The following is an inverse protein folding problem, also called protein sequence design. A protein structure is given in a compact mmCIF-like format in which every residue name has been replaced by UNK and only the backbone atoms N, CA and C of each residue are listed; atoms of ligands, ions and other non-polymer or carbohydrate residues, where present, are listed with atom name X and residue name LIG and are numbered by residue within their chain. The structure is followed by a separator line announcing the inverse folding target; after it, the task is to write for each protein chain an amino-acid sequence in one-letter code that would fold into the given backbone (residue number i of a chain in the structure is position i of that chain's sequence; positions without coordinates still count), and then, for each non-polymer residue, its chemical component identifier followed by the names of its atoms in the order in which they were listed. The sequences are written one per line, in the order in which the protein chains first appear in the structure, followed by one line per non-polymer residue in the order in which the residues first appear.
data_IF_511827908512
#
_entry.id   IF_511827908512
#
_cell.length_a   1.000
_cell.length_b   1.000
_cell.length_c   1.000
_cell.angle_alpha   90.00
_cell.angle_beta   90.00
_cell.angle_gamma   90.00
#
_symmetry.space_group_name_H-M   'P 1'
#
loop_
_entity.id
_entity.type
_entity.pdbx_description
1 polymer ?
#
# COMPACT_ATOMS: atom_id res chain seq x y z
N UNK A 1 -27.25 11.79 5.00
CA UNK A 1 -26.24 11.51 5.99
C UNK A 1 -25.07 11.57 6.04
N UNK A 2 -24.84 12.25 7.05
CA UNK A 2 -23.47 13.23 7.42
C UNK A 2 -22.52 12.30 7.20
N UNK A 3 -21.67 12.63 5.97
CA UNK A 3 -20.49 11.98 6.19
C UNK A 3 -19.55 12.51 6.88
N UNK A 4 -18.90 11.80 7.86
CA UNK A 4 -17.87 12.44 8.70
C UNK A 4 -16.69 12.65 8.24
N UNK A 5 -16.28 13.83 8.59
CA UNK A 5 -15.65 14.88 7.70
C UNK A 5 -13.48 13.95 8.19
N UNK A 6 -12.78 14.38 7.22
CA UNK A 6 -11.98 13.50 7.15
C UNK A 6 -10.95 14.13 8.42
N UNK A 7 -10.06 13.37 8.81
CA UNK A 7 -9.09 14.52 9.63
C UNK A 7 -7.95 14.69 8.55
N UNK A 8 -7.82 15.62 9.30
CA UNK A 8 -6.23 16.59 8.35
C UNK A 8 -5.11 16.73 9.04
N UNK A 9 -3.85 16.15 8.63
CA UNK A 9 -2.70 16.23 8.72
C UNK A 9 -1.83 17.15 8.00
N UNK A 10 -1.23 17.76 8.19
CA UNK A 10 -0.72 18.56 7.06
C UNK A 10 1.26 18.96 7.37
N UNK A 11 1.76 18.48 6.53
CA UNK A 11 3.23 18.48 6.99
C UNK A 11 4.23 19.50 6.05
N UNK A 12 4.79 19.93 6.49
CA UNK A 12 5.69 21.24 6.03
C UNK A 12 6.09 21.02 4.76
N UNK A 13 6.87 19.68 4.44
CA UNK A 13 7.46 19.27 2.88
C UNK A 13 6.37 18.68 2.03
N UNK A 14 6.90 18.48 0.74
CA UNK A 14 6.13 17.08 -0.30
C UNK A 14 6.55 15.53 0.19
N UNK A 15 5.34 15.32 0.08
CA UNK A 15 6.09 13.76 0.58
C UNK A 15 5.22 12.67 -0.70
N UNK A 16 5.10 11.64 -0.91
CA UNK A 16 4.51 11.07 -1.59
C UNK A 16 4.37 9.17 -1.19
N UNK A 17 5.32 9.29 -0.26
CA UNK A 17 5.16 7.58 0.59
C UNK A 17 4.26 7.81 2.18
N UNK A 18 4.18 6.98 1.78
CA UNK A 18 2.48 6.41 2.69
C UNK A 18 2.59 4.77 3.05
N UNK A 19 2.14 4.48 4.17
CA UNK A 19 2.05 3.43 4.71
C UNK A 19 1.49 2.94 5.80
N UNK A 20 0.45 2.03 6.44
CA UNK A 20 0.50 1.73 7.43
C UNK A 20 1.60 0.85 8.30
N UNK A 21 1.35 1.07 10.03
CA UNK A 21 2.51 0.50 10.40
C UNK A 21 2.20 -0.76 10.58
N UNK A 22 1.89 -1.89 9.63
CA UNK A 22 1.40 -3.19 9.51
C UNK A 22 1.46 -3.79 10.78
N UNK A 23 2.89 -4.13 11.61
CA UNK A 23 3.28 -4.43 12.99
C UNK A 23 2.18 -4.00 14.15
N UNK A 24 1.36 -2.93 13.97
CA UNK A 24 0.46 -1.74 15.25
C UNK A 24 -0.28 -2.68 14.52
N UNK A 25 -1.25 -3.19 15.77
CA UNK A 25 -2.54 -4.00 15.20
C UNK A 25 -4.00 -3.67 16.09
N UNK A 26 -3.53 -2.66 17.48
CA UNK A 26 -4.26 -1.93 18.38
C UNK A 26 -4.74 -0.26 17.70
N UNK A 27 -3.65 0.37 17.07
CA UNK A 27 -4.03 1.45 17.42
C UNK A 27 -3.66 2.20 15.30
N UNK A 28 -4.35 2.98 15.22
CA UNK A 28 -4.01 3.44 13.79
C UNK A 28 -2.99 4.34 13.77
N UNK A 29 -2.19 3.35 13.00
CA UNK A 29 -1.00 4.47 12.85
C UNK A 29 -0.49 4.18 11.14
N UNK A 30 -0.03 5.53 10.59
CA UNK A 30 0.45 5.75 9.24
C UNK A 30 2.00 6.25 9.65
N UNK A 31 2.45 5.58 8.51
CA UNK A 31 3.91 6.20 8.35
C UNK A 31 4.47 6.64 7.09
N UNK A 32 4.50 8.18 7.57
CA UNK A 32 5.18 9.49 6.21
C UNK A 32 6.28 9.50 6.06
N UNK A 33 6.97 9.32 4.56
CA UNK A 33 7.96 9.86 3.91
C UNK A 33 8.30 11.04 3.47
N UNK A 34 8.87 12.22 3.95
CA UNK A 34 9.08 13.64 3.50
C UNK A 34 10.22 13.69 2.34
N UNK A 35 9.65 14.37 1.02
CA UNK A 35 10.81 14.81 0.01
C UNK A 35 10.83 16.08 0.03
N UNK A 36 11.50 16.75 1.01
CA UNK A 36 12.14 17.80 1.30
C UNK A 36 14.03 18.36 -0.08
N UNK A 37 14.26 18.74 -0.71
CA UNK A 37 15.54 18.90 -1.09
C UNK A 37 16.38 19.68 -0.80
N UNK A 38 15.81 20.79 -0.04
CA UNK A 38 16.42 21.99 1.20
C UNK A 38 17.10 21.74 2.23
N UNK A 39 15.47 20.69 3.18
CA UNK A 39 16.09 20.61 4.57
C UNK A 39 16.01 19.16 5.11
N UNK A 40 16.53 18.82 5.99
CA UNK A 40 16.13 17.11 6.80
C UNK A 40 14.24 16.52 5.98
N UNK A 41 14.86 15.60 5.75
CA UNK A 41 13.85 14.31 5.44
C UNK A 41 13.44 13.89 7.08
N UNK A 42 11.84 13.39 7.07
CA UNK A 42 11.75 12.77 8.26
C UNK A 42 10.67 11.67 8.20
N UNK A 43 10.64 10.26 9.00
CA UNK A 43 9.79 9.94 8.89
C UNK A 43 8.34 10.29 9.82
N UNK A 44 7.71 10.37 9.28
CA UNK A 44 6.62 11.27 10.40
C UNK A 44 5.38 9.66 10.55
N UNK A 45 5.62 9.31 11.72
CA UNK A 45 4.37 8.69 12.37
C UNK A 45 3.41 9.00 12.74
N UNK A 46 1.55 9.30 12.49
CA UNK A 46 0.93 9.53 12.51
C UNK A 46 -0.32 8.35 12.92
N UNK A 47 -0.44 8.80 14.18
CA UNK A 47 -1.35 7.87 15.19
C UNK A 47 -3.07 8.48 15.28
N UNK A 48 -3.92 8.05 15.13
CA UNK A 48 -5.36 8.17 15.22
C UNK A 48 -5.82 7.64 16.10
N UNK A 49 -6.59 8.61 17.04
CA UNK A 49 -6.99 7.71 18.37
C UNK A 49 -9.08 7.65 17.71
N UNK A 50 -10.21 7.39 17.70
CA UNK A 50 -11.03 6.88 17.21
C UNK A 50 -11.80 7.60 18.27
N UNK A 51 -11.44 7.19 19.95
CA UNK A 51 -12.34 7.65 20.85
C UNK A 51 -11.90 9.52 21.34
N UNK A 52 -11.00 9.95 21.25
CA UNK A 52 -11.02 10.92 21.73
C UNK A 52 -10.75 11.89 20.44
N UNK A 53 -10.98 11.47 18.97
CA UNK A 53 -10.59 12.22 17.76
C UNK A 53 -9.46 12.79 17.71
N UNK A 54 -8.07 12.17 18.61
CA UNK A 54 -7.27 12.91 18.22
C UNK A 54 -6.01 12.39 17.83
N UNK A 55 -5.30 13.18 16.86
CA UNK A 55 -4.29 13.11 15.46
C UNK A 55 -2.56 13.12 17.11
N UNK A 56 -2.10 12.18 17.24
CA UNK A 56 -0.42 12.66 17.63
C UNK A 56 0.42 12.00 16.82
N UNK A 57 1.28 12.86 16.90
CA UNK A 57 2.75 12.72 15.53
C UNK A 57 4.03 12.72 16.46
N UNK A 58 4.96 11.78 15.50
CA UNK A 58 6.05 11.26 16.19
C UNK A 58 7.07 11.18 15.20
N UNK A 59 7.61 12.12 15.26
CA UNK A 59 8.94 12.46 13.91
C UNK A 59 10.51 11.97 14.12
N UNK A 60 10.84 11.40 12.93
CA UNK A 60 11.46 10.42 13.12
C UNK A 60 12.95 11.23 11.97
N UNK A 61 13.80 11.43 12.53
CA UNK A 61 14.55 12.28 11.34
C UNK A 61 15.32 11.06 10.45
N UNK A 62 15.13 12.14 8.87
CA UNK A 62 15.99 10.44 8.39
C UNK A 62 17.27 10.82 8.06
N UNK A 63 18.49 10.35 7.85
CA UNK A 63 20.44 10.83 8.10
C UNK A 63 20.30 11.11 6.61
N UNK A 64 19.54 10.57 5.69
CA UNK A 64 19.39 10.75 4.33
C UNK A 64 18.71 11.43 3.67
N UNK A 65 18.62 11.77 2.20
CA UNK A 65 18.16 12.40 1.60
C UNK A 65 16.32 12.50 1.25
N UNK A 66 16.20 12.38 -0.09
CA UNK A 66 14.24 12.53 -0.14
C UNK A 66 14.04 10.87 0.51
N UNK A 67 12.86 10.54 0.68
CA UNK A 67 12.11 9.08 0.89
C UNK A 67 11.18 9.03 -0.35
N UNK A 68 11.43 8.49 -1.05
CA UNK A 68 10.44 8.13 -2.28
C UNK A 68 9.50 7.06 -1.90
N UNK A 69 9.97 6.48 -0.59
CA UNK A 69 9.17 5.09 -0.29
C UNK A 69 9.06 5.01 0.96
N UNK A 70 8.20 4.43 1.44
CA UNK A 70 8.30 3.86 2.71
C UNK A 70 7.63 2.12 3.21
N UNK A 71 7.85 1.51 3.67
CA UNK A 71 7.31 -0.05 3.68
C UNK A 71 7.68 -0.37 5.03
N UNK A 72 6.33 -0.49 6.26
CA UNK A 72 6.69 -1.03 7.20
C UNK A 72 6.60 -2.55 7.43
N UNK A 73 7.44 -3.40 8.09
CA UNK A 73 7.88 -4.62 8.66
C UNK A 73 6.22 -5.52 8.69
N UNK A 74 5.53 -6.37 8.31
CA UNK A 74 4.36 -6.82 8.22
C UNK A 74 3.91 -7.03 9.89
N UNK A 75 5.26 -7.31 10.70
CA UNK A 75 4.81 -7.92 12.04
C UNK A 75 5.57 -7.27 13.02
N UNK A 76 6.14 -6.50 12.79
CA UNK A 76 7.60 -5.31 13.74
C UNK A 76 7.28 -4.35 13.65
N UNK A 77 6.24 -3.41 14.86
CA UNK A 77 6.04 -2.12 14.47
C UNK A 77 7.01 -1.52 14.20
N UNK A 78 8.66 -1.59 14.90
CA UNK A 78 9.33 -0.71 15.06
C UNK A 78 10.57 -0.87 14.15
N UNK A 79 10.36 -1.36 12.80
CA UNK A 79 10.89 -1.85 11.30
C UNK A 79 10.40 -0.95 10.62
N UNK A 80 11.31 -0.51 9.71
CA UNK A 80 10.37 0.19 8.85
C UNK A 80 11.66 0.06 7.34
N UNK A 81 11.45 0.17 6.55
CA UNK A 81 12.04 -0.21 5.38
C UNK A 81 12.24 1.21 4.06
N UNK A 82 13.42 2.10 3.84
CA UNK A 82 12.85 3.12 2.94
C UNK A 82 13.72 2.73 1.75
N UNK A 83 12.91 3.61 0.42
CA UNK A 83 14.07 3.82 -0.87
C UNK A 83 13.86 5.29 -0.69
N UNK A 84 15.33 5.58 -0.20
CA UNK A 84 15.48 7.18 -0.54
C UNK A 84 16.60 7.53 -1.22
N UNK A 85 16.84 8.83 -1.44
CA UNK A 85 18.59 9.16 -2.09
C UNK A 85 19.28 9.62 -1.04
N UNK A 86 20.48 8.71 -1.81
CA UNK A 86 22.15 9.17 -0.80
C UNK A 86 22.83 10.22 -1.24
N UNK A 87 23.56 10.35 -0.50
CA UNK A 87 24.59 11.32 -0.01
C UNK A 87 25.16 11.29 -1.90
N UNK A 88 25.49 10.45 -2.59
CA UNK A 88 25.68 10.35 -3.89
C UNK A 88 24.69 10.52 -4.76
N UNK A 89 23.50 11.37 -4.80
CA UNK A 89 22.37 11.25 -5.47
C UNK A 89 21.57 9.96 -5.90
N UNK A 90 22.21 8.94 -5.78
CA UNK A 90 21.76 7.37 -5.95
C UNK A 90 20.58 6.79 -5.15
N UNK A 91 19.57 6.38 -5.91
CA UNK A 91 18.69 5.59 -5.16
C UNK A 91 19.01 4.10 -4.07
N UNK A 92 19.17 4.49 -3.09
CA UNK A 92 19.58 3.17 -2.04
C UNK A 92 17.97 3.02 -1.43
N UNK A 93 18.40 1.17 -0.69
CA UNK A 93 17.39 1.39 0.14
C UNK A 93 18.03 0.59 1.42
N UNK A 94 17.57 1.08 2.13
CA UNK A 94 18.11 1.02 3.83
C UNK A 94 16.72 0.68 4.98
N UNK A 95 17.00 -0.54 5.73
CA UNK A 95 16.24 -1.19 6.65
C UNK A 95 16.65 -0.22 8.14
N UNK A 96 15.78 0.50 8.97
CA UNK A 96 15.60 0.90 10.42
C UNK A 96 14.77 0.32 11.17
N UNK A 97 15.23 0.56 12.68
CA UNK A 97 14.32 0.10 13.72
C UNK A 97 14.45 1.67 14.50
N UNK A 98 13.09 1.68 14.25
CA UNK A 98 12.45 3.20 15.26
C UNK A 98 12.76 2.76 16.74
N UNK A 99 13.22 4.16 17.23
CA UNK A 99 12.46 4.32 18.74
C UNK A 99 11.08 4.17 18.94
N UNK A 100 10.69 3.22 20.43
CA UNK A 100 9.54 3.24 20.27
C UNK A 100 8.32 4.26 20.70
N UNK A 101 7.32 4.42 19.77
CA UNK A 101 6.37 5.68 20.12
C UNK A 101 6.02 5.57 22.01
N UNK A 102 6.49 6.84 22.28
CA UNK A 102 5.99 7.19 23.98
C UNK A 102 4.31 6.50 24.05
N UNK A 103 3.93 6.11 25.06
CA UNK A 103 2.47 6.00 25.61
C UNK A 103 2.01 7.50 25.37
N UNK A 104 0.96 7.32 25.25
CA UNK A 104 -0.30 8.89 25.74
C UNK A 104 -0.45 8.80 27.08
N UNK A 105 -0.30 9.19 27.80
CA UNK A 105 -0.23 9.54 29.40
C UNK A 105 0.74 9.35 29.91
N UNK A 106 2.24 9.73 29.84
CA UNK A 106 3.75 9.96 29.99
C UNK A 106 3.87 12.02 29.66
N UNK A 107 3.87 12.82 30.25
CA UNK A 107 3.93 14.45 30.51
C UNK A 107 3.53 14.67 28.87
N UNK A 108 2.35 15.26 28.58
CA UNK A 108 2.02 16.81 27.10
C UNK A 108 1.93 17.49 28.50
N UNK A 109 3.34 18.40 29.00
CA UNK A 109 2.83 19.65 29.36
C UNK A 109 3.17 20.88 28.49
N UNK A 110 3.25 20.25 27.45
CA UNK A 110 3.13 21.80 26.25
C UNK A 110 2.74 20.92 24.84
N UNK A 111 1.41 22.11 24.32
CA UNK A 111 0.97 22.00 23.19
C UNK A 111 1.57 22.27 22.05
N UNK A 112 3.14 21.63 22.13
CA UNK A 112 3.78 22.19 20.99
C UNK A 112 5.23 21.13 21.03
N UNK A 113 5.24 20.09 21.84
CA UNK A 113 5.61 19.32 21.65
C UNK A 113 6.26 18.07 20.33
N UNK A 114 6.66 18.11 19.16
CA UNK A 114 6.94 17.13 18.70
C UNK A 114 8.07 16.14 19.00
N UNK A 115 7.60 15.27 19.04
CA UNK A 115 7.99 14.14 19.92
C UNK A 115 9.50 13.89 18.75
N UNK A 116 10.53 13.52 18.97
CA UNK A 116 11.68 12.70 17.97
C UNK A 116 12.17 11.90 18.10
N UNK A 117 11.59 10.71 17.57
CA UNK A 117 12.54 9.24 17.60
C UNK A 117 14.14 9.22 17.19
N UNK A 118 14.36 8.08 17.55
CA UNK A 118 15.58 7.91 16.24
C UNK A 118 14.86 6.61 15.63
N UNK A 119 16.07 6.73 14.58
CA UNK A 119 16.61 5.63 13.27
C UNK A 119 17.61 5.10 13.55
N UNK A 120 17.45 3.32 14.11
CA UNK A 120 19.12 3.25 13.89
C UNK A 120 19.11 2.11 12.93
N UNK A 121 19.97 2.64 11.87
CA UNK A 121 20.16 1.79 10.73
C UNK A 121 20.52 0.19 10.92
N UNK A 122 19.88 -0.67 10.42
CA UNK A 122 19.78 -2.26 10.49
C UNK A 122 20.25 -2.79 9.33
N UNK A 123 20.52 -2.30 8.15
CA UNK A 123 20.83 -2.66 7.03
C UNK A 123 20.64 -1.91 5.93
N UNK A 124 21.60 -1.62 5.06
CA UNK A 124 21.61 -0.97 3.75
C UNK A 124 21.86 -1.89 2.60
N UNK A 125 20.60 -2.06 1.80
CA UNK A 125 20.32 -2.53 0.79
C UNK A 125 20.98 -2.06 -0.78
N UNK A 126 22.06 -2.66 -1.43
CA UNK A 126 22.10 -2.19 -2.86
C UNK A 126 23.91 -2.27 -2.80
N UNK A 127 23.81 -2.75 -3.96
CA UNK A 127 25.39 -2.75 -4.61
C UNK A 127 25.73 -1.20 -4.67
N UNK A 128 27.47 -0.66 -4.22
CA UNK A 128 27.59 0.55 -5.19
C UNK A 128 27.17 1.27 -6.69
N UNK A 129 27.00 0.11 -7.08
CA UNK A 129 26.38 0.39 -8.74
C UNK A 129 25.19 0.22 -8.70
N UNK A 130 24.08 0.01 -8.28
CA UNK A 130 22.72 -0.47 -8.26
C UNK A 130 22.34 0.33 -7.48
N UNK A 131 20.77 1.51 -8.42
CA UNK A 131 19.79 1.89 -7.59
C UNK A 131 18.46 1.55 -7.54
N UNK A 132 18.17 1.46 -6.15
CA UNK A 132 16.84 0.84 -5.94
C UNK A 132 15.92 1.53 -6.78
N UNK A 133 14.91 1.20 -7.17
CA UNK A 133 13.57 1.58 -7.22
C UNK A 133 12.33 1.44 -6.36
N UNK A 134 12.22 -0.03 -6.04
CA UNK A 134 11.24 -0.57 -5.32
C UNK A 134 11.78 -1.83 -3.76
N UNK A 135 11.45 -1.47 -3.02
CA UNK A 135 11.53 -2.07 -1.76
C UNK A 135 10.23 -2.91 -1.47
N UNK A 136 10.07 -4.26 -0.95
CA UNK A 136 9.39 -4.96 -0.64
C UNK A 136 9.79 -6.05 0.43
N UNK A 137 8.96 -5.76 1.39
CA UNK A 137 8.58 -6.62 2.47
C UNK A 137 8.22 -8.07 1.89
N UNK A 138 8.60 -9.49 2.07
CA UNK A 138 7.80 -10.87 2.14
C UNK A 138 6.45 -10.49 3.09
N UNK A 139 5.05 -10.96 2.42
CA UNK A 139 4.18 -10.60 2.81
C UNK A 139 4.23 -11.91 4.39
N UNK A 140 3.14 -11.46 5.28
CA UNK A 140 3.26 -12.83 5.97
C UNK A 140 4.41 -12.88 7.49
N UNK A 141 5.35 -13.21 7.17
CA UNK A 141 6.69 -13.71 8.06
C UNK A 141 7.53 -12.38 7.88
N UNK A 142 8.32 -11.30 6.89
CA UNK A 142 9.05 -10.43 6.53
C UNK A 142 10.14 -10.87 6.98
N UNK A 143 10.41 -12.20 6.87
CA UNK A 143 11.73 -12.95 6.73
C UNK A 143 12.43 -12.40 5.41
N UNK A 144 12.04 -11.82 4.46
CA UNK A 144 12.73 -11.78 3.19
C UNK A 144 12.49 -10.44 2.66
N UNK A 145 13.15 -9.63 2.05
CA UNK A 145 13.30 -8.81 1.21
C UNK A 145 13.18 -8.94 -0.10
N UNK A 146 12.68 -8.27 -0.91
CA UNK A 146 12.97 -7.75 -2.59
C UNK A 146 13.43 -6.53 -2.60
N UNK A 147 14.57 -6.33 -3.22
CA UNK A 147 14.75 -4.88 -4.00
C UNK A 147 14.46 -5.31 -5.47
N UNK A 148 14.14 -4.19 -6.31
CA UNK A 148 13.85 -3.94 -7.75
C UNK A 148 14.79 -2.87 -8.08
N UNK A 149 15.64 -2.92 -8.96
CA UNK A 149 16.37 -1.84 -9.33
C UNK A 149 16.02 -1.30 -10.79
N UNK A 150 16.57 0.25 -10.67
CA UNK A 150 16.51 0.78 -12.16
C UNK A 150 16.46 0.10 -13.36
N UNK A 151 17.59 -0.68 -12.78
CA UNK A 151 18.48 -1.57 -14.21
C UNK A 151 17.09 -2.87 -14.60
N UNK A 152 16.41 -2.79 -13.70
CA UNK A 152 15.37 -4.33 -14.24
C UNK A 152 15.83 -5.50 -13.62
N UNK A 153 16.80 -5.27 -12.52
CA UNK A 153 17.37 -6.44 -11.98
C UNK A 153 16.78 -6.51 -10.26
N UNK A 154 15.92 -7.57 -10.33
CA UNK A 154 15.64 -7.95 -8.59
C UNK A 154 16.30 -8.81 -8.00
N UNK A 155 16.78 -8.40 -6.78
CA UNK A 155 17.11 -9.35 -6.08
C UNK A 155 16.78 -9.11 -4.94
N UNK A 156 16.72 -10.70 -4.20
CA UNK A 156 16.29 -11.06 -2.72
C UNK A 156 17.47 -11.19 -2.11
N UNK A 157 16.85 -11.21 -0.38
CA UNK A 157 17.52 -10.76 0.54
C UNK A 157 16.85 -11.37 1.68
N UNK A 158 17.47 -12.09 2.80
CA UNK A 158 17.33 -12.61 3.25
C UNK A 158 17.48 -12.05 5.15
N UNK A 159 16.43 -11.57 5.53
CA UNK A 159 16.23 -10.48 7.11
C UNK A 159 16.30 -11.38 8.08
N UNK A 160 17.18 -11.28 9.45
CA UNK A 160 17.12 -11.33 10.57
C UNK A 160 16.24 -10.51 11.42
N UNK A 161 15.67 -11.07 12.67
CA UNK A 161 15.18 -10.01 13.55
C UNK A 161 16.50 -9.49 14.02
N UNK A 162 18.10 -9.81 13.89
CA UNK A 162 19.15 -9.13 14.87
C UNK A 162 19.76 -8.13 13.86
N UNK A 163 19.03 -7.88 12.83
CA UNK A 163 19.36 -6.66 11.97
C UNK A 163 20.70 -7.07 10.40
N UNK A 164 20.76 -8.69 10.84
CA UNK A 164 21.71 -9.39 9.53
C UNK A 164 21.16 -9.70 8.33
N UNK A 165 21.25 -8.72 7.43
CA UNK A 165 21.24 -9.14 6.25
C UNK A 165 22.07 -10.03 5.46
N UNK A 166 21.78 -11.10 4.72
CA UNK A 166 22.34 -12.39 3.79
C UNK A 166 21.56 -11.75 2.50
N UNK A 167 22.42 -11.54 1.24
CA UNK A 167 22.36 -11.66 -0.29
C UNK A 167 22.03 -12.93 -0.46
N UNK A 168 20.63 -13.38 -0.45
CA UNK A 168 20.12 -14.35 -1.00
C UNK A 168 20.58 -14.00 -3.16
N UNK A 169 21.61 -13.91 -3.68
CA UNK A 169 21.86 -14.03 -4.70
C UNK A 169 20.79 -14.85 -5.90
N UNK A 170 19.57 -13.80 -6.38
CA UNK A 170 18.92 -14.17 -7.01
C UNK A 170 18.90 -12.76 -8.35
N UNK A 171 19.53 -12.68 -9.33
CA UNK A 171 19.55 -11.57 -9.64
C UNK A 171 18.42 -12.51 -11.36
N UNK A 172 17.34 -11.90 -11.54
CA UNK A 172 16.61 -11.90 -12.56
C UNK A 172 16.59 -10.56 -13.55
N UNK A 173 16.62 -10.64 -14.40
CA UNK A 173 17.23 -9.67 -15.40
C UNK A 173 15.56 -9.64 -15.99
N UNK A 174 14.71 -8.27 -15.36
CA UNK A 174 13.75 -8.12 -16.78
C UNK A 174 13.71 -7.54 -18.53
N UNK A 175 13.25 -7.40 -19.16
CA UNK A 175 13.68 -6.99 -20.29
C UNK A 175 13.44 -5.49 -20.47
N UNK A 176 12.54 -4.95 -19.87
CA UNK A 176 11.99 -3.66 -20.07
C UNK A 176 12.16 -2.94 -18.24
N UNK A 177 12.13 -1.89 -18.27
CA UNK A 177 11.94 -0.87 -17.18
C UNK A 177 10.90 -0.69 -16.31
N UNK A 178 11.09 -1.31 -15.23
CA UNK A 178 10.05 -1.40 -14.24
C UNK A 178 9.53 -0.19 -13.99
N UNK A 179 7.62 -0.21 -13.33
CA UNK A 179 7.14 0.77 -13.64
C UNK A 179 6.60 0.31 -11.69
N UNK A 180 6.23 -0.80 -11.51
CA UNK A 180 5.86 -1.53 -10.52
C UNK A 180 5.85 -2.56 -9.86
N UNK A 181 5.47 -3.02 -8.75
CA UNK A 181 6.16 -4.49 -8.22
C UNK A 181 5.56 -4.57 -6.99
N UNK A 182 4.63 -6.01 -6.64
CA UNK A 182 4.17 -5.80 -5.44
C UNK A 182 4.53 -8.03 -5.08
N UNK A 183 4.35 -7.51 -4.32
CA UNK A 183 4.67 -9.42 -3.84
C UNK A 183 3.41 -10.20 -3.50
N UNK A 184 2.75 -11.65 -3.60
CA UNK A 184 2.05 -12.05 -3.85
C UNK A 184 1.99 -12.73 -2.65
N UNK A 185 0.63 -12.06 -1.73
CA UNK A 185 0.37 -13.20 0.03
C UNK A 185 0.31 -14.30 -0.12
N UNK A 186 0.16 -15.02 -1.22
CA UNK A 186 0.05 -16.63 -1.76
C UNK A 186 0.98 -16.96 -2.14
N UNK A 187 0.52 -18.41 -2.40
CA UNK A 187 1.55 -19.32 -3.35
C UNK A 187 2.80 -19.24 -2.44
N UNK A 188 2.87 -19.65 -1.13
CA UNK A 188 3.96 -19.61 0.06
C UNK A 188 4.49 -18.48 0.16
N UNK A 189 4.21 -17.12 -0.10
CA UNK A 189 5.23 -16.26 -0.15
C UNK A 189 6.22 -16.00 -1.50
N UNK A 190 6.02 -17.21 -2.48
CA UNK A 190 7.13 -16.84 -3.28
C UNK A 190 7.39 -16.62 -4.91
N UNK A 191 5.70 -15.66 -5.28
CA UNK A 191 5.46 -14.95 -6.22
C UNK A 191 5.93 -13.53 -6.00
N UNK A 192 6.32 -13.24 -7.01
CA UNK A 192 6.14 -11.81 -7.23
C UNK A 192 5.82 -11.04 -8.61
N UNK A 193 4.48 -9.99 -8.64
CA UNK A 193 4.24 -9.05 -9.94
C UNK A 193 5.07 -8.17 -10.08
N UNK A 194 4.97 -8.54 -11.41
CA UNK A 194 6.41 -6.77 -11.65
C UNK A 194 5.61 -6.33 -13.07
N UNK A 195 5.53 -5.09 -13.32
CA UNK A 195 4.57 -3.85 -14.36
C UNK A 195 6.23 -3.35 -14.74
N UNK A 196 6.51 -3.70 -16.16
CA UNK A 196 7.41 -2.84 -17.19
C UNK A 196 6.17 -2.26 -18.21
N UNK A 197 6.36 -0.95 -18.09
CA UNK A 197 5.75 -0.02 -18.88
C UNK A 197 3.85 -0.40 -18.88
N UNK A 198 3.85 -0.86 -20.11
CA UNK A 198 2.16 -1.89 -20.14
C UNK A 198 1.73 -3.08 -20.02
N UNK A 199 3.32 -3.71 -19.90
CA UNK A 199 3.22 -5.46 -19.46
C UNK A 199 3.01 -6.17 -17.90
N UNK A 200 2.88 -7.00 -18.02
CA UNK A 200 2.99 -7.46 -16.50
C UNK A 200 3.52 -9.02 -16.53
N UNK A 201 4.51 -8.45 -15.57
CA UNK A 201 4.84 -10.25 -15.03
C UNK A 201 4.98 -11.10 -13.74
N UNK A 202 4.33 -12.32 -13.66
CA UNK A 202 4.65 -12.78 -12.50
C UNK A 202 5.84 -13.83 -12.72
N UNK A 203 6.57 -13.72 -11.57
CA UNK A 203 7.72 -14.46 -11.29
C UNK A 203 8.21 -15.12 -9.87
N UNK A 204 8.37 -16.71 -10.14
CA UNK A 204 8.27 -17.54 -8.67
C UNK A 204 9.87 -17.33 -8.30
N UNK A 205 10.28 -16.83 -7.41
CA UNK A 205 11.49 -16.87 -6.80
C UNK A 205 12.07 -18.07 -6.72
N UNK A 206 11.30 -19.41 -6.79
CA UNK A 206 12.11 -20.79 -6.51
C UNK A 206 12.54 -20.86 -7.88
N UNK A 207 11.79 -20.45 -8.89
CA UNK A 207 12.79 -21.16 -10.56
C UNK A 207 12.62 -19.55 -11.27
N UNK A 208 13.40 -18.86 -10.75
CA UNK A 208 13.67 -17.37 -11.05
C UNK A 208 14.07 -17.85 -12.52
N UNK A 209 15.20 -19.08 -12.43
CA UNK A 209 15.81 -19.09 -14.26
C UNK A 209 14.93 -19.66 -15.59
N UNK A 210 13.92 -20.19 -14.62
CA UNK A 210 12.73 -20.88 -15.80
C UNK A 210 11.97 -19.75 -16.29
N UNK A 211 11.76 -18.40 -15.51
CA UNK A 211 10.89 -17.09 -16.95
C UNK A 211 9.86 -16.68 -15.65
N UNK A 212 8.94 -15.94 -16.64
CA UNK A 212 7.91 -15.62 -15.63
C UNK A 212 6.85 -16.96 -15.78
N UNK A 213 5.73 -17.45 -15.07
CA UNK A 213 5.12 -17.74 -14.61
C UNK A 213 3.83 -17.49 -15.52
N UNK A 214 3.57 -16.21 -15.91
CA UNK A 214 2.39 -15.42 -16.34
C UNK A 214 2.92 -14.42 -16.85
N UNK A 215 2.95 -13.68 -17.91
CA UNK A 215 3.29 -12.68 -19.41
C UNK A 215 1.89 -12.65 -19.91
N UNK A 216 1.62 -10.84 -19.21
CA UNK A 216 0.75 -10.71 -19.89
C UNK A 216 1.23 -8.91 -20.61
N UNK A 217 1.04 -9.52 -22.36
CA UNK A 217 1.82 -7.83 -22.80
C UNK A 217 0.22 -6.56 -22.90
N UNK A 218 0.25 -5.68 -22.50
CA UNK A 218 -0.51 -4.92 -23.31
C UNK A 218 -1.24 -4.38 -22.26
N UNK A 219 -1.00 -5.25 -20.89
CA UNK A 219 -1.94 -4.54 -19.72
C UNK A 219 -2.93 -3.56 -19.64
N UNK A 220 -2.45 -2.41 -20.17
CA UNK A 220 -2.80 -1.14 -19.83
C UNK A 220 -2.41 -0.65 -21.29
N UNK A 221 -3.11 0.40 -21.94
CA UNK A 221 -2.69 1.40 -23.13
C UNK A 221 -1.33 2.23 -22.78
N UNK A 222 -1.16 2.56 -21.47
CA UNK A 222 -0.25 3.40 -20.89
C UNK A 222 0.50 3.15 -19.73
N UNK A 223 1.74 3.25 -19.31
CA UNK A 223 2.24 2.64 -18.37
C UNK A 223 1.39 2.36 -16.76
N UNK A 224 1.85 1.04 -16.40
CA UNK A 224 1.01 0.44 -15.40
C UNK A 224 1.27 1.11 -14.27
N UNK A 225 0.80 1.72 -13.31
CA UNK A 225 1.61 2.74 -11.97
C UNK A 225 1.63 2.51 -11.30
N UNK A 226 0.77 1.38 -10.22
CA UNK A 226 0.90 0.45 -9.95
C UNK A 226 0.06 -1.29 -9.21
N UNK A 227 0.37 -1.90 -8.79
CA UNK A 227 -0.53 -3.03 -8.73
C UNK A 227 -0.92 -4.10 -7.13
N UNK A 228 -1.64 -4.13 -7.13
CA UNK A 228 -2.20 -4.60 -5.89
C UNK A 228 -2.65 -6.52 -5.90
N UNK A 229 -2.55 -7.33 -5.00
CA UNK A 229 -3.06 -8.70 -5.44
C UNK A 229 -4.14 -8.88 -4.63
N UNK A 230 -5.12 -9.31 -4.94
CA UNK A 230 -6.33 -9.87 -3.73
C UNK A 230 -5.73 -10.41 -2.30
N UNK A 231 -6.18 -9.86 -1.62
CA UNK A 231 -5.50 -10.66 0.11
C UNK A 231 -5.87 -12.28 0.17
N UNK A 232 -7.31 -12.27 -0.34
CA UNK A 232 -7.95 -13.86 -0.25
C UNK A 232 -8.09 -14.66 -0.88
N UNK A 233 -8.29 -14.06 -2.19
CA UNK A 233 -8.39 -15.06 -3.48
C UNK A 233 -6.99 -14.77 -4.18
N UNK A 234 -6.65 -16.15 -4.44
CA UNK A 234 -4.71 -16.54 -4.74
C UNK A 234 -4.21 -16.31 -6.58
N UNK A 235 -5.90 -15.77 -6.87
CA UNK A 235 -5.51 -15.93 -8.66
C UNK A 235 -6.17 -14.64 -9.30
N UNK A 236 -6.44 -13.51 -8.06
CA UNK A 236 -6.88 -11.80 -8.37
C UNK A 236 -5.91 -11.13 -7.92
N UNK A 237 -6.01 -10.05 -9.38
CA UNK A 237 -4.88 -8.80 -8.57
C UNK A 237 -5.54 -7.49 -9.64
N UNK A 238 -5.47 -6.59 -8.97
CA UNK A 238 -5.81 -5.26 -9.65
C UNK A 238 -4.40 -4.45 -9.92
N UNK A 239 -4.83 -3.66 -11.39
CA UNK A 239 -3.87 -2.92 -11.78
C UNK A 239 -4.21 -1.64 -11.91
N UNK A 240 -3.82 -0.37 -11.39
CA UNK A 240 -3.69 0.60 -12.43
C UNK A 240 -2.76 1.82 -13.10
N UNK A 241 -3.13 2.51 -14.10
CA UNK A 241 -1.94 3.03 -14.81
C UNK A 241 -2.32 4.79 -15.05
N UNK A 242 -1.57 5.34 -16.32
CA UNK A 242 -1.45 6.52 -16.78
C UNK A 242 -2.99 6.63 -17.68
N UNK A 243 -3.68 5.40 -17.99
CA UNK A 243 -4.34 5.38 -18.79
C UNK A 243 -5.84 5.93 -18.12
N UNK A 244 -5.84 6.18 -17.20
CA UNK A 244 -7.04 6.32 -15.96
C UNK A 244 -7.68 5.48 -15.17
N UNK A 245 -7.31 3.56 -15.70
CA UNK A 245 -8.16 2.79 -15.26
C UNK A 245 -7.14 1.73 -14.54
N UNK A 246 -8.44 1.21 -14.04
CA UNK A 246 -8.30 0.04 -12.60
C UNK A 246 -8.35 -1.07 -13.43
N UNK A 247 -7.76 -1.92 -13.47
CA UNK A 247 -8.30 -3.28 -14.33
C UNK A 247 -8.11 -4.68 -13.06
N UNK A 248 -8.77 -5.33 -13.08
CA UNK A 248 -9.06 -6.39 -12.37
C UNK A 248 -8.81 -7.42 -13.05
N UNK A 249 -7.73 -8.42 -12.93
CA UNK A 249 -7.21 -10.01 -13.65
C UNK A 249 -7.30 -10.98 -12.34
N UNK A 250 -8.03 -11.94 -13.80
CA UNK A 250 -7.63 -13.49 -13.02
C UNK A 250 -6.39 -14.03 -14.03
N UNK A 251 -5.40 -14.50 -12.85
CA UNK A 251 -3.81 -14.68 -13.61
C UNK A 251 -4.05 -16.16 -14.44
N UNK A 252 -5.21 -16.66 -14.12
CA UNK A 252 -5.26 -18.15 -14.76
C UNK A 252 -5.76 -17.67 -16.35
N UNK A 253 -6.43 -16.79 -16.68
CA UNK A 253 -6.75 -16.01 -17.88
C UNK A 253 -6.68 -14.76 -17.81
N UNK A 254 -5.63 -14.51 -18.73
CA UNK A 254 -5.05 -13.18 -18.83
C UNK A 254 -5.46 -12.69 -19.66
N UNK A 255 -6.09 -13.52 -20.93
CA UNK A 255 -6.97 -12.93 -22.14
C UNK A 255 -7.17 -11.60 -22.09
N UNK A 256 -8.01 -11.48 -21.05
CA UNK A 256 -9.06 -9.63 -21.00
C UNK A 256 -8.99 -9.77 -19.23
N UNK A 257 -8.92 -8.78 -19.03
CA UNK A 257 -9.31 -7.99 -17.80
C UNK A 257 -10.99 -9.03 -17.39
N UNK A 258 -10.91 -9.51 -16.38
CA UNK A 258 -12.60 -9.40 -15.47
C UNK A 258 -13.06 -8.43 -15.42
N UNK A 259 -12.85 -7.61 -15.12
CA UNK A 259 -13.43 -6.00 -14.93
C UNK A 259 -12.31 -4.98 -14.60
N UNK A 260 -12.78 -4.02 -15.58
CA UNK A 260 -12.33 -2.52 -15.96
C UNK A 260 -13.12 -1.38 -15.72
N UNK A 261 -12.47 -1.04 -14.99
CA UNK A 261 -13.13 0.78 -14.39
C UNK A 261 -11.93 1.68 -14.47
N UNK A 262 -12.90 2.75 -15.73
CA UNK A 262 -11.91 4.08 -15.48
C UNK A 262 -13.00 5.28 -14.81
N UNK A 263 -12.40 4.92 -12.96
CA UNK A 263 -13.49 6.23 -12.71
C UNK A 263 -12.28 7.26 -12.04
N UNK A 264 -11.21 7.76 -12.40
CA UNK A 264 -10.58 8.54 -12.76
C UNK A 264 -10.20 9.27 -13.89
N UNK A 265 -9.97 10.13 -13.60
CA UNK A 265 -10.09 11.75 -14.93
C UNK A 265 -8.20 11.83 -15.20
N UNK A 266 -7.61 11.12 -14.60
CA UNK A 266 -6.12 11.26 -14.88
C UNK A 266 -5.66 10.78 -14.51
N UNK A 267 -3.85 10.35 -14.38
CA UNK A 267 -3.42 8.95 -14.14
C UNK A 267 -3.44 8.52 -12.70
N UNK A 268 -4.10 7.18 -12.51
CA UNK A 268 -3.95 6.31 -11.05
C UNK A 268 -2.68 6.28 -10.35
N UNK A 269 -1.99 6.46 -9.63
CA UNK A 269 -1.14 6.61 -8.91
C UNK A 269 -1.07 5.14 -8.11
N UNK A 270 -2.16 4.97 -7.55
CA UNK A 270 -1.77 3.60 -6.37
C UNK A 270 -3.10 2.91 -6.26
N UNK A 271 -3.05 1.43 -6.44
CA UNK A 271 -4.23 0.75 -6.50
C UNK A 271 -4.15 -0.38 -4.99
N UNK A 272 -5.14 -0.26 -4.04
CA UNK A 272 -5.18 -1.14 -2.49
C UNK A 272 -6.11 -1.74 -2.10
N UNK A 273 -6.46 -2.88 -2.29
CA UNK A 273 -7.13 -3.57 -1.78
C UNK A 273 -7.26 -3.69 -0.07
N UNK A 274 -8.48 -3.56 0.28
CA UNK A 274 -8.76 -3.50 1.73
C UNK A 274 -8.17 -5.18 2.13
N UNK A 275 -7.57 -5.47 3.31
CA UNK A 275 -7.05 -6.71 3.76
C UNK A 275 -7.62 -7.61 3.89
N UNK A 276 -9.17 -6.94 4.95
CA UNK A 276 -10.07 -7.70 5.72
C UNK A 276 -11.64 -7.98 5.21
N UNK A 277 -11.42 -6.62 3.59
CA UNK A 277 -12.69 -7.11 3.21
C UNK A 277 -12.43 -6.71 1.68
N UNK A 278 -12.27 -7.93 1.30
CA UNK A 278 -11.67 -7.86 -0.48
C UNK A 278 -11.85 -6.96 -1.42
N UNK A 279 -13.81 -7.01 -1.11
CA UNK A 279 -14.51 -6.30 -2.08
C UNK A 279 -14.30 -4.79 -2.08
N UNK A 280 -13.46 -4.31 -0.89
CA UNK A 280 -13.27 -2.63 -1.02
C UNK A 280 -11.90 -2.80 -1.77
N UNK A 281 -11.49 -1.50 -2.65
CA UNK A 281 -10.50 -1.39 -3.10
C UNK A 281 -10.26 0.49 -2.99
N UNK A 282 -8.92 0.74 -2.93
CA UNK A 282 -8.86 2.19 -2.75
C UNK A 282 -8.57 2.53 -3.85
N UNK A 283 -8.26 3.73 -4.89
CA UNK A 283 -7.32 4.01 -5.94
C UNK A 283 -7.06 5.93 -5.55
N UNK A 284 -6.29 6.26 -6.62
CA UNK A 284 -5.84 7.36 -5.78
C UNK A 284 -5.23 7.75 -7.00
N UNK A 285 -5.34 8.93 -7.76
CA UNK A 285 -4.77 9.64 -8.84
C UNK A 285 -4.49 11.20 -8.98
N UNK A 286 -4.29 11.30 -10.22
CA UNK A 286 -3.63 13.21 -9.86
C UNK A 286 -4.50 13.73 -10.54
N UNK A 287 -6.00 13.54 -10.70
CA UNK A 287 -7.00 14.28 -10.60
C UNK A 287 -7.62 14.70 -8.98
N UNK A 288 -6.73 14.87 -8.10
CA UNK A 288 -6.72 14.93 -6.60
C UNK A 288 -7.81 14.18 -5.94
N UNK A 289 -8.16 12.85 -6.53
CA UNK A 289 -9.50 12.08 -6.46
C UNK A 289 -8.83 10.75 -5.38
N UNK A 290 -8.94 10.32 -4.24
CA UNK A 290 -9.57 8.56 -3.85
C UNK A 290 -11.34 8.03 -3.94
N UNK A 291 -10.88 7.08 -5.05
CA UNK A 291 -12.08 6.54 -5.58
C UNK A 291 -11.92 5.31 -4.42
N UNK A 292 -13.10 4.78 -3.87
CA UNK A 292 -13.53 3.73 -2.96
C UNK A 292 -14.60 3.12 -3.67
N UNK A 293 -13.77 1.81 -4.53
CA UNK A 293 -14.81 0.96 -5.43
C UNK A 293 -14.91 0.02 -4.52
N UNK A 294 -16.00 -1.28 -5.13
CA UNK A 294 -16.70 -2.11 -4.40
C UNK A 294 -16.43 -2.84 -5.76
N UNK A 295 -15.63 -4.43 -5.57
CA UNK A 295 -15.57 -5.52 -6.42
C UNK A 295 -16.10 -6.64 -6.26
N UNK A 296 -17.50 -6.56 -5.55
CA UNK A 296 -17.86 -7.66 -5.06
C UNK A 296 -17.95 -8.87 -5.91
N UNK A 297 -18.22 -8.96 -7.01
CA UNK A 297 -17.80 -10.10 -7.90
C UNK A 297 -16.64 -10.54 -7.91
N UNK A 298 -15.73 -9.78 -7.66
CA UNK A 298 -14.32 -10.95 -7.54
C UNK A 298 -13.71 -10.96 -5.87
N UNK A 299 -14.38 -10.83 -5.05
CA UNK A 299 -14.59 -11.05 -3.98
C UNK A 299 -14.21 -11.94 -3.14
N UNK A 300 -14.00 -12.86 -1.86
CA UNK A 300 -13.57 -13.77 -1.17
C UNK A 300 -15.33 -14.18 -0.86
N UNK A 301 -16.37 -12.95 -0.53
CA UNK A 301 -17.24 -12.56 -0.03
C UNK A 301 -18.47 -12.23 -1.08
N UNK A 302 -18.61 -12.87 -2.22
CA UNK A 302 -19.14 -12.57 -3.48
C UNK A 302 -20.62 -12.24 -3.13
N UNK A 303 -21.48 -12.87 -2.14
CA UNK A 303 -22.76 -12.86 -2.07
C UNK A 303 -23.11 -12.21 0.00
N UNK A 304 -23.63 -11.79 -0.16
CA UNK A 304 -24.23 -11.77 1.46
C UNK A 304 -25.27 -12.81 2.21
N UNK A 305 -24.65 -13.88 2.61
CA UNK A 305 -25.51 -15.32 3.25
C UNK A 305 -25.93 -16.36 2.25
N UNK A 306 -25.00 -17.11 2.16
CA UNK A 306 -25.91 -18.42 1.45
C UNK A 306 -27.36 -18.10 1.39
N UNK A 307 -27.61 -18.71 0.76
CA UNK A 307 -29.45 -19.08 0.93
C UNK A 307 -29.34 -20.07 1.90
N UNK A 308 -30.09 -20.22 3.02
CA UNK A 308 -30.00 -21.36 3.87
C UNK A 308 -31.29 -21.94 3.08
N UNK A 309 -31.14 -23.23 2.74
CA UNK A 309 -32.03 -24.10 1.57
C UNK A 309 -33.08 -24.52 2.64
N UNK A 310 -33.42 -23.75 4.23
CA UNK A 310 -34.91 -23.63 4.89
C UNK A 310 -35.45 -22.57 4.30
N UNK A 311 -36.75 -23.42 3.83
CA UNK A 311 -37.84 -23.01 3.46
C UNK A 311 -39.13 -22.51 4.13
N UNK A 312 -38.97 -21.73 5.02
CA UNK A 312 -39.63 -21.29 6.21
C UNK A 312 -40.14 -19.78 5.86
N UNK A 313 -41.62 -20.05 5.35
CA UNK A 313 -41.99 -18.73 4.93
C UNK A 313 -42.38 -17.41 5.92
N UNK A 314 -41.57 -16.40 5.69
CA UNK A 314 -41.98 -15.42 6.61
C UNK A 314 -41.65 -14.21 5.36
N UNK A 315 -42.76 -13.37 4.97
CA UNK A 315 -42.82 -12.91 4.13
C UNK A 315 -42.08 -11.33 4.36
N UNK A 316 -41.89 -10.61 4.91
CA UNK A 316 -40.86 -9.64 5.37
C UNK A 316 -39.32 -9.66 5.16
N UNK A 317 -38.60 -10.80 4.76
CA UNK A 317 -37.12 -10.42 4.31
C UNK A 317 -37.29 -9.57 3.49
N UNK A 318 -36.45 -8.14 3.98
CA UNK A 318 -36.30 -7.43 3.23
C UNK A 318 -35.09 -8.08 2.30
N UNK A 319 -35.23 -8.50 1.11
CA UNK A 319 -33.98 -9.29 0.28
C UNK A 319 -32.87 -8.20 -0.03
N UNK A 320 -31.77 -7.87 0.51
CA UNK A 320 -30.89 -6.79 0.63
C UNK A 320 -30.40 -7.36 -0.90
N UNK A 321 -29.96 -6.45 -1.62
CA UNK A 321 -29.27 -6.94 -2.74
C UNK A 321 -27.90 -6.89 -2.97
N UNK A 322 -26.79 -8.12 -2.96
CA UNK A 322 -25.90 -8.12 -2.77
C UNK A 322 -25.02 -6.79 -3.74
N UNK A 323 -24.16 -6.63 -3.18
CA UNK A 323 -23.33 -5.04 -2.95
C UNK A 323 -22.76 -5.47 -4.61
N UNK A 324 -23.07 -4.47 -5.54
CA UNK A 324 -22.86 -4.45 -7.09
C UNK A 324 -21.11 -3.86 -7.23
N UNK A 325 -20.46 -4.33 -8.25
CA UNK A 325 -19.23 -3.75 -8.49
C UNK A 325 -20.07 -2.26 -9.12
N UNK A 326 -18.80 -1.41 -8.57
CA UNK A 326 -19.18 -0.21 -8.80
C UNK A 326 -18.21 1.16 -7.70
N UNK A 327 -18.38 2.25 -8.34
CA UNK A 327 -17.90 3.13 -7.53
C UNK A 327 -18.96 3.36 -6.20
N UNK A 328 -18.52 3.81 -4.93
CA UNK A 328 -19.07 3.50 -3.32
C UNK A 328 -18.99 5.40 -3.48
N UNK A 329 -18.20 5.92 -3.35
CA UNK A 329 -17.56 7.13 -2.97
C UNK A 329 -16.61 7.34 -3.66
N UNK A 330 -16.66 8.61 -3.79
CA UNK A 330 -15.35 9.74 -3.98
C UNK A 330 -14.99 10.85 -3.13
N UNK A 331 -13.47 11.10 -2.69
CA UNK A 331 -13.33 11.76 -1.99
C UNK A 331 -12.54 12.80 -2.44
N UNK A 332 -12.89 14.15 -2.67
CA UNK A 332 -12.63 15.34 -3.46
C UNK A 332 -11.41 15.79 -2.15
N UNK A 333 -11.58 15.97 -1.54
CA UNK A 333 -10.67 17.33 -0.72
C UNK A 333 -9.73 17.24 -0.58
N UNK A 334 -8.71 16.60 -1.62
CA UNK A 334 -7.32 17.17 -1.71
C UNK A 334 -7.43 18.11 -2.53
N UNK A 335 -6.06 19.30 -2.90
CA UNK A 335 -6.07 20.12 -4.05
C UNK A 335 -4.82 19.97 -4.84
N UNK A 336 -4.57 18.71 -4.42
CA UNK A 336 -3.19 18.08 -5.34
C UNK A 336 -3.41 16.51 -5.66
N UNK A 337 -2.39 16.41 -6.99
CA UNK A 337 -2.32 14.54 -6.96
C UNK A 337 -1.79 13.78 -5.52
N UNK A 338 -2.97 12.87 -6.08
CA UNK A 338 -2.89 11.64 -4.72
C UNK A 338 -2.07 10.67 -4.86
N UNK A 339 -1.17 10.94 -4.38
CA UNK A 339 0.53 9.56 -4.95
C UNK A 339 -0.05 8.81 -3.76
N UNK A 340 -0.45 8.21 -2.57
CA UNK A 340 -0.19 6.88 -2.16
C UNK A 340 -2.23 7.17 -0.84
N UNK A 341 -2.21 6.06 -1.21
CA UNK A 341 -3.23 5.62 0.17
C UNK A 341 -3.01 4.23 0.40
N UNK A 342 -3.58 3.77 2.07
CA UNK A 342 -3.09 2.84 2.83
C UNK A 342 -3.98 2.55 3.76
N UNK A 343 -5.25 1.45 3.58
CA UNK A 343 -5.45 1.11 4.86
C UNK A 343 -5.11 0.94 6.09
N UNK A 344 -6.02 0.86 7.26
CA UNK A 344 -5.56 0.85 8.62
C UNK A 344 -5.19 -0.58 8.76
N UNK A 345 -4.02 -0.82 9.91
CA UNK A 345 -3.80 -2.61 9.89
C UNK A 345 -4.52 -2.51 11.07
N UNK A 346 -5.11 -1.51 12.08
CA UNK A 346 -5.86 -1.72 13.44
C UNK A 346 -6.85 -1.43 12.93
N UNK A 347 -8.11 -0.71 12.34
CA UNK A 347 -9.18 -0.38 11.97
C UNK A 347 -9.60 -1.08 10.33
N UNK A 348 -9.98 -1.94 9.63
CA UNK A 348 -10.85 -2.09 8.52
C UNK A 348 -11.72 -0.78 7.98
N UNK A 349 -12.29 -0.33 8.81
CA UNK A 349 -12.96 0.99 7.86
C UNK A 349 -12.44 2.30 7.46
N UNK A 350 -10.77 2.15 8.34
CA UNK A 350 -9.84 3.55 8.10
C UNK A 350 -8.94 3.35 7.52
N UNK A 351 -8.85 4.15 6.39
CA UNK A 351 -7.98 4.61 5.54
C UNK A 351 -6.74 6.30 5.58
N UNK A 352 -5.87 6.05 4.77
CA UNK A 352 -5.34 7.30 5.11
C UNK A 352 -4.86 7.38 3.44
N UNK A 353 -5.06 9.15 2.85
CA UNK A 353 -4.43 9.41 1.61
C UNK A 353 -3.55 10.42 1.56
N UNK A 354 -2.61 10.94 0.73
CA UNK A 354 -1.53 11.29 0.64
C UNK A 354 -1.03 11.99 -0.45
N UNK A 355 -1.49 13.30 -0.20
CA UNK A 355 -1.02 14.46 -1.61
C UNK A 355 0.36 14.80 -1.68
N UNK A 356 0.64 14.84 -2.64
CA UNK A 356 1.99 15.62 -3.51
C UNK A 356 2.30 17.02 -2.29
N UNK A 357 1.99 17.92 -1.64
CA UNK A 357 1.55 19.03 -1.20
C UNK A 357 1.85 18.61 0.13
N UNK A 358 1.94 17.54 0.56
CA UNK A 358 1.81 17.18 2.24
C UNK A 358 0.96 16.70 2.96
N UNK A 359 -0.26 16.94 2.53
CA UNK A 359 -1.69 16.73 2.78
C UNK A 359 -1.77 15.49 2.95
N UNK A 360 -1.97 15.03 4.54
CA UNK A 360 -2.70 13.89 4.98
C UNK A 360 -4.18 13.37 5.33
N UNK A 361 -4.89 12.93 4.47
CA UNK A 361 -6.37 12.95 4.93
C UNK A 361 -6.22 11.34 5.49
N UNK A 362 -7.20 11.22 6.89
CA UNK A 362 -7.38 9.81 7.30
C UNK A 362 -9.09 9.95 7.03
N UNK A 363 -9.66 8.96 6.26
CA UNK A 363 -11.37 8.82 6.31
C UNK A 363 -11.97 7.48 6.92
N UNK A 364 -12.77 7.54 7.12
CA UNK A 364 -13.75 6.30 7.66
C UNK A 364 -14.76 6.29 6.09
N UNK A 365 -14.75 4.54 6.20
CA UNK A 365 -15.75 4.32 5.57
C UNK A 365 -17.17 4.34 5.76
N UNK A 366 -18.11 4.97 4.36
CA UNK A 366 -19.07 4.85 4.83
C UNK A 366 -19.86 4.13 6.54
N UNK A 367 -20.66 4.57 7.18
CA UNK A 367 -21.55 4.00 7.99
C UNK A 367 -22.45 2.60 7.45
N UNK A 368 -23.14 3.19 7.01
CA UNK A 368 -24.34 2.29 5.48
C UNK A 368 -23.50 1.30 4.99
N UNK A 369 -22.92 1.49 4.14
CA UNK A 369 -21.93 0.20 3.83
C UNK A 369 -21.26 -0.78 5.05
N UNK A 370 -20.80 0.04 6.02
CA UNK A 370 -20.19 -0.67 7.19
C UNK A 370 -20.70 -1.74 7.42
N UNK A 371 -22.23 -1.31 7.55
CA UNK A 371 -23.85 -1.83 8.16
C UNK A 371 -24.19 -3.35 6.78
N UNK A 372 -23.94 -2.44 5.55
CA UNK A 372 -24.19 -3.48 4.72
C UNK A 372 -23.52 -4.93 4.57
N UNK A 373 -21.97 -4.58 4.90
CA UNK A 373 -21.01 -5.66 4.58
C UNK A 373 -21.33 -5.86 5.79
N UNK A 374 -21.58 -6.00 6.74
CA UNK A 374 -21.51 -6.90 8.35
C UNK A 374 -22.90 -7.56 8.59
N UNK A 375 -24.06 -6.79 8.32
CA UNK A 375 -25.47 -7.26 8.81
C UNK A 375 -26.11 -7.84 7.09
#
# INVERSE_FOLDING_TARGET
MEEEAPIIYGLDFQARSLCAQYGETEMVRFLIGTQSLKSENSIHCVEYDEESVLVSKFVYPHPLGEIWQTNAHPNQADIVGTVHKGSNQKMLATIYKMSPVPSIGQSIDSLDSTSHGQLEVLASLGAEDQEVAKFLWQPNDGNKVVTVNTDSRINVWDFTSEGRVQVLRFTYLLQFKMTAANWSPHHGTNQIAVAMETNLQVVDLRSINKGSIYNLENAHIEPIRDLDFNPNRQYYMATCGDDGCTKFWDVRNISSPVLSRHDHYHWVWQVRYNVFHDQLVLTAGSDARVVLTSAASLSSEPFGKLMSDDKDNDEDDDVRSPLADGVITAYEEHEDSVYSVAWSSADSWTFASLSYGGRLLIHRVPRSLKHSILF
#
